data_IF_228977498411
#
_entry.id   IF_228977498411
#
_cell.length_a   1.000
_cell.length_b   1.000
_cell.length_c   1.000
_cell.angle_alpha   90.00
_cell.angle_beta   90.00
_cell.angle_gamma   90.00
#
_symmetry.space_group_name_H-M   'P 1'
#
loop_
_entity.id
_entity.type
_entity.pdbx_description
1 polymer ?
#
# COMPACT_ATOMS: atom_id res chain seq x y z
N UNK A 1 27.64 32.00 -23.09
CA UNK A 1 27.24 31.71 -21.80
C UNK A 1 25.99 30.77 -21.76
N UNK A 2 25.69 30.31 -22.62
CA UNK A 2 24.56 28.87 -22.44
C UNK A 2 25.60 27.50 -22.51
N UNK A 3 26.70 27.19 -22.74
CA UNK A 3 27.31 26.23 -22.69
C UNK A 3 27.62 26.20 -21.48
N UNK A 4 27.94 27.32 -20.44
CA UNK A 4 28.43 27.05 -18.81
C UNK A 4 27.52 26.31 -18.24
N UNK A 5 25.97 26.89 -18.25
CA UNK A 5 25.14 26.25 -17.57
C UNK A 5 24.60 24.90 -17.66
N UNK A 6 24.93 24.09 -18.85
CA UNK A 6 24.68 23.24 -19.07
C UNK A 6 25.55 22.35 -18.85
N UNK A 7 26.70 22.79 -18.56
CA UNK A 7 27.78 21.87 -17.43
C UNK A 7 27.71 21.81 -16.39
N UNK A 8 26.87 23.17 -15.61
CA UNK A 8 26.48 23.31 -14.17
C UNK A 8 25.43 21.80 -13.97
N UNK A 9 24.63 21.88 -14.93
CA UNK A 9 23.75 20.99 -14.66
C UNK A 9 23.92 19.39 -14.93
N UNK A 10 24.90 18.99 -15.59
CA UNK A 10 25.25 17.76 -16.14
C UNK A 10 26.26 17.32 -14.76
N UNK A 11 26.88 18.67 -14.35
CA UNK A 11 27.61 17.96 -13.08
C UNK A 11 26.91 18.35 -12.34
N UNK A 12 25.64 18.67 -11.54
CA UNK A 12 25.05 18.77 -10.29
C UNK A 12 24.37 17.64 -10.36
N UNK A 13 24.19 16.66 -11.40
CA UNK A 13 23.21 15.76 -11.91
C UNK A 13 24.41 14.22 -11.74
N UNK A 14 25.74 14.48 -11.73
CA UNK A 14 26.60 13.64 -11.56
C UNK A 14 27.20 13.57 -10.18
N UNK A 15 26.61 14.65 -9.44
CA UNK A 15 27.13 14.64 -7.72
C UNK A 15 25.91 13.76 -6.78
N UNK A 16 24.60 14.06 -7.45
CA UNK A 16 23.61 13.42 -7.15
C UNK A 16 23.62 12.43 -7.01
N UNK A 17 23.62 11.81 -8.28
CA UNK A 17 23.91 10.08 -8.39
C UNK A 17 24.98 9.34 -7.68
N UNK A 18 26.40 9.80 -7.92
CA UNK A 18 27.30 9.73 -6.94
C UNK A 18 26.80 9.62 -5.53
N UNK A 19 26.00 10.90 -4.68
CA UNK A 19 25.85 10.64 -3.27
C UNK A 19 24.99 9.58 -3.15
N UNK A 20 24.07 8.92 -3.89
CA UNK A 20 23.02 8.29 -3.73
C UNK A 20 24.20 6.86 -4.08
N UNK A 21 24.55 6.74 -4.75
CA UNK A 21 25.54 5.25 -5.15
C UNK A 21 26.55 5.09 -3.58
N UNK A 22 27.06 6.21 -3.15
CA UNK A 22 28.43 6.16 -2.10
C UNK A 22 26.81 5.70 -0.58
N UNK A 23 26.06 6.37 -0.72
CA UNK A 23 24.67 6.03 0.42
C UNK A 23 24.35 4.61 0.55
N UNK A 24 24.00 3.87 -0.71
CA UNK A 24 23.31 2.95 -1.21
C UNK A 24 24.84 2.13 -0.76
N UNK A 25 26.21 2.13 -1.02
CA UNK A 25 27.50 0.92 -0.80
C UNK A 25 27.49 1.27 0.94
N UNK A 26 27.48 2.55 1.38
CA UNK A 26 28.00 2.32 3.00
C UNK A 26 26.46 1.80 4.31
N UNK A 27 24.83 1.82 3.37
CA UNK A 27 24.31 0.74 3.93
C UNK A 27 24.36 -1.00 3.35
N UNK A 28 25.17 -1.30 2.00
CA UNK A 28 25.17 -2.21 1.87
C UNK A 28 26.37 -2.68 3.01
N UNK A 29 27.75 -2.15 2.73
CA UNK A 29 28.76 -1.90 3.85
C UNK A 29 28.27 -2.43 5.38
N UNK A 30 27.41 -1.88 5.94
CA UNK A 30 26.97 -1.80 7.34
C UNK A 30 25.85 -3.24 7.14
N UNK A 31 25.24 -3.71 6.25
CA UNK A 31 24.61 -4.95 6.50
C UNK A 31 25.53 -6.16 6.20
N UNK A 32 26.80 -5.54 5.18
CA UNK A 32 27.88 -6.80 5.56
C UNK A 32 28.93 -7.02 7.09
N UNK A 33 29.33 -6.04 7.25
CA UNK A 33 29.53 -6.02 8.53
C UNK A 33 28.95 -6.59 9.77
N UNK A 34 27.67 -6.35 9.58
CA UNK A 34 26.94 -6.73 10.14
C UNK A 34 26.19 -8.60 9.96
N UNK A 35 26.48 -8.79 8.98
CA UNK A 35 26.98 -10.26 8.93
C UNK A 35 27.81 -10.99 9.45
N UNK A 36 28.94 -9.98 8.74
CA UNK A 36 30.30 -11.12 9.09
C UNK A 36 30.45 -11.10 11.15
N UNK A 37 30.32 -9.68 11.74
CA UNK A 37 30.14 -9.82 13.46
C UNK A 37 29.25 -11.04 14.03
N UNK A 38 28.14 -11.17 13.31
CA UNK A 38 26.52 -12.44 13.55
C UNK A 38 27.66 -13.64 13.04
N UNK A 39 27.97 -13.97 11.93
CA UNK A 39 28.51 -15.44 11.68
C UNK A 39 29.86 -15.43 12.89
N UNK A 40 30.63 -14.46 13.16
CA UNK A 40 32.22 -14.65 14.00
C UNK A 40 31.46 -14.81 15.13
N UNK A 41 30.26 -14.15 15.72
CA UNK A 41 29.71 -14.63 17.12
C UNK A 41 29.10 -16.37 17.29
N UNK A 42 28.49 -16.63 16.20
CA UNK A 42 28.06 -18.13 16.04
C UNK A 42 29.02 -19.35 15.81
N UNK A 43 30.59 -18.78 15.75
CA UNK A 43 31.57 -19.51 15.70
C UNK A 43 31.77 -19.55 17.29
N UNK A 44 31.98 -18.77 18.00
CA UNK A 44 32.14 -18.84 19.39
C UNK A 44 31.32 -19.64 20.31
N UNK A 45 30.37 -20.16 19.89
CA UNK A 45 29.09 -20.58 20.34
C UNK A 45 28.86 -22.00 20.51
N UNK A 46 30.05 -22.68 19.79
CA UNK A 46 29.80 -24.43 19.44
C UNK A 46 30.66 -25.23 20.89
N UNK A 47 31.82 -24.78 21.32
CA UNK A 47 32.38 -25.15 22.93
C UNK A 47 32.24 -24.60 23.89
N UNK A 48 31.00 -25.29 24.23
CA UNK A 48 30.90 -26.04 26.03
C UNK A 48 29.20 -26.52 26.16
N UNK A 49 28.91 -27.50 25.94
CA UNK A 49 28.30 -28.17 27.26
C UNK A 49 28.06 -27.71 28.13
N UNK A 50 27.66 -26.89 28.85
CA UNK A 50 26.71 -26.70 30.00
C UNK A 50 25.73 -25.42 30.15
N UNK A 51 24.77 -25.77 30.56
CA UNK A 51 23.67 -25.08 30.47
C UNK A 51 24.06 -23.74 31.34
N UNK A 52 24.31 -22.59 31.03
CA UNK A 52 24.96 -21.52 31.01
C UNK A 52 23.69 -20.68 30.64
N UNK A 53 22.51 -20.05 30.88
CA UNK A 53 21.84 -19.04 31.05
C UNK A 53 21.58 -18.47 29.38
N UNK A 54 20.86 -18.82 28.59
CA UNK A 54 20.45 -18.81 27.73
C UNK A 54 21.05 -17.04 27.16
N UNK A 55 22.09 -16.94 26.78
CA UNK A 55 22.04 -15.54 26.36
C UNK A 55 20.78 -15.02 25.48
N UNK A 56 20.29 -13.82 26.26
CA UNK A 56 19.14 -13.57 25.66
C UNK A 56 19.63 -13.04 23.99
N UNK A 57 18.57 -13.46 23.31
CA UNK A 57 18.77 -13.10 21.67
C UNK A 57 18.54 -11.56 21.70
N UNK A 58 19.64 -11.53 20.80
CA UNK A 58 19.55 -9.42 20.58
C UNK A 58 17.91 -9.38 20.36
N UNK A 59 17.43 -7.98 20.88
CA UNK A 59 16.00 -7.94 20.83
C UNK A 59 15.52 -7.27 19.15
N UNK A 60 15.92 -8.28 17.87
CA UNK A 60 15.24 -8.33 17.12
C UNK A 60 13.51 -8.26 16.97
N UNK A 61 12.69 -7.68 17.41
CA UNK A 61 11.23 -7.76 17.58
C UNK A 61 10.53 -8.77 16.94
N UNK A 62 10.83 -9.94 17.86
CA UNK A 62 10.12 -10.98 17.77
C UNK A 62 8.62 -11.04 18.37
N UNK A 63 7.42 -11.04 17.52
CA UNK A 63 6.24 -10.78 17.88
C UNK A 63 6.19 -11.68 19.08
N UNK A 64 5.56 -11.09 19.93
CA UNK A 64 4.85 -11.82 21.01
C UNK A 64 3.97 -13.21 20.82
N UNK A 65 4.19 -14.36 21.47
CA UNK A 65 3.24 -15.21 21.11
C UNK A 65 1.86 -15.22 21.20
N UNK A 66 1.06 -14.00 22.18
CA UNK A 66 -0.26 -13.46 22.08
C UNK A 66 -0.18 -12.35 21.18
N UNK A 67 0.64 -11.51 20.63
CA UNK A 67 0.43 -10.35 19.99
C UNK A 67 -0.07 -10.39 18.45
N UNK A 68 -0.91 -9.81 18.37
CA UNK A 68 -1.70 -9.84 16.93
C UNK A 68 -1.21 -8.70 15.79
N UNK A 69 -0.66 -7.52 16.65
CA UNK A 69 -0.41 -6.38 15.69
C UNK A 69 0.84 -6.84 14.66
N UNK A 70 1.05 -5.89 13.63
CA UNK A 70 1.59 -5.88 12.54
C UNK A 70 3.14 -5.43 12.79
N UNK A 71 4.36 -6.05 12.79
CA UNK A 71 5.67 -5.19 12.40
C UNK A 71 5.38 -4.53 11.39
N UNK A 72 6.17 -3.23 11.35
CA UNK A 72 6.39 -2.31 10.77
C UNK A 72 6.51 -2.67 9.43
N UNK A 73 7.84 -3.50 9.24
CA UNK A 73 7.85 -3.98 7.79
C UNK A 73 6.49 -4.94 7.16
N UNK A 74 6.28 -5.96 7.87
CA UNK A 74 4.56 -6.74 7.47
C UNK A 74 3.81 -5.04 6.93
N UNK A 75 3.23 -4.18 7.97
CA UNK A 75 2.44 -3.23 7.80
C UNK A 75 2.89 -2.62 6.62
N UNK A 76 4.20 -2.21 6.00
CA UNK A 76 4.65 -2.10 4.75
C UNK A 76 4.45 -2.47 3.38
N UNK A 77 4.25 -3.64 3.56
CA UNK A 77 4.16 -4.72 2.59
C UNK A 77 2.72 -4.63 2.36
N UNK A 78 1.87 -4.48 3.79
CA UNK A 78 0.58 -4.25 3.34
C UNK A 78 -0.06 -2.91 2.45
N UNK A 79 1.01 -1.86 2.90
CA UNK A 79 0.13 -0.54 2.54
C UNK A 79 0.86 -0.61 1.14
N UNK A 80 2.05 -1.57 0.35
CA UNK A 80 2.21 -1.56 -0.68
C UNK A 80 1.16 -2.09 -1.79
N UNK A 81 0.61 -2.59 -1.30
CA UNK A 81 -0.91 -2.98 -2.08
C UNK A 81 -1.55 -2.12 -2.46
N UNK A 82 -2.11 -1.36 -1.29
CA UNK A 82 -2.61 -0.11 -1.09
C UNK A 82 -2.54 0.97 -2.52
N UNK A 83 -1.25 1.14 -1.80
CA UNK A 83 -0.58 1.93 -3.36
C UNK A 83 -0.22 1.43 -4.18
N UNK A 84 -0.36 0.17 -5.12
CA UNK A 84 -0.74 -0.71 -6.02
C UNK A 84 -1.94 0.03 -6.38
N UNK A 85 -2.94 -0.51 -5.56
CA UNK A 85 -4.46 -0.14 -5.70
C UNK A 85 -4.54 1.53 -6.05
N UNK A 86 -4.05 2.46 -5.38
CA UNK A 86 -4.33 4.04 -6.00
C UNK A 86 -2.95 4.58 -7.08
N UNK A 87 -2.38 3.60 -7.44
CA UNK A 87 -1.23 3.67 -8.91
C UNK A 87 -2.26 3.32 -9.83
N UNK A 88 -2.62 2.54 -10.15
CA UNK A 88 -4.04 1.49 -10.65
C UNK A 88 -4.88 2.80 -11.25
N UNK A 89 -5.68 3.59 -9.90
CA UNK A 89 -7.03 4.24 -10.25
C UNK A 89 -6.27 5.30 -10.43
N UNK A 90 -5.26 6.04 -10.62
CA UNK A 90 -4.80 7.25 -11.25
C UNK A 90 -4.36 6.94 -12.76
N UNK A 91 -3.85 5.31 -13.22
CA UNK A 91 -3.61 5.52 -14.15
C UNK A 91 -5.46 4.88 -15.12
N UNK A 92 -5.78 4.69 -14.56
CA UNK A 92 -7.21 4.13 -15.44
C UNK A 92 -8.12 5.81 -15.40
N UNK A 93 -7.82 6.74 -14.49
CA UNK A 93 -8.32 8.35 -14.62
C UNK A 93 -7.51 8.82 -15.96
N UNK A 94 -6.20 8.78 -15.89
CA UNK A 94 -5.72 9.35 -17.03
C UNK A 94 -6.05 8.52 -18.37
N UNK A 95 -6.70 7.66 -18.60
CA UNK A 95 -7.01 6.90 -19.33
C UNK A 95 -7.90 7.29 -19.73
N UNK A 96 -9.32 7.89 -19.30
CA UNK A 96 -10.53 7.95 -19.17
C UNK A 96 -10.68 9.48 -19.64
N UNK A 97 -9.56 10.27 -19.05
CA UNK A 97 -9.53 11.71 -19.57
C UNK A 97 -8.86 11.68 -20.80
N UNK A 98 -8.08 10.84 -21.59
CA UNK A 98 -7.38 11.12 -22.63
C UNK A 98 -8.82 9.97 -23.54
N UNK A 99 -9.51 9.70 -23.58
CA UNK A 99 -10.65 9.24 -23.95
C UNK A 99 -12.40 10.57 -24.23
N UNK A 100 -12.02 11.22 -23.32
CA UNK A 100 -13.04 12.42 -23.26
C UNK A 100 -12.63 13.25 -24.19
N UNK A 101 -11.15 13.19 -23.81
CA UNK A 101 -10.47 14.25 -25.05
C UNK A 101 -10.65 14.07 -26.59
N UNK A 102 -10.67 12.89 -26.67
CA UNK A 102 -10.50 12.53 -28.09
C UNK A 102 -12.05 12.35 -28.36
N UNK A 103 -12.83 12.18 -27.61
CA UNK A 103 -14.81 11.95 -28.02
C UNK A 103 -14.94 10.61 -28.06
N UNK A 104 -13.77 9.51 -27.92
CA UNK A 104 -13.99 8.16 -27.77
C UNK A 104 -14.63 7.46 -26.80
N UNK A 105 -15.25 6.87 -26.70
CA UNK A 105 -15.64 5.62 -25.28
C UNK A 105 -14.95 4.33 -25.38
N UNK A 106 -14.52 4.12 -24.67
CA UNK A 106 -13.93 2.59 -24.35
C UNK A 106 -14.84 1.35 -24.85
N UNK A 107 -15.07 0.58 -25.93
CA UNK A 107 -15.90 -0.13 -26.19
C UNK A 107 -15.83 -1.82 -25.28
N UNK A 108 -14.62 -1.50 -24.28
CA UNK A 108 -14.49 -2.31 -22.97
C UNK A 108 -13.71 -1.95 -22.05
N UNK A 109 -14.35 -1.00 -21.08
CA UNK A 109 -13.76 -0.57 -19.84
C UNK A 109 -13.30 -1.51 -18.94
N UNK A 110 -14.34 -3.07 -18.95
CA UNK A 110 -13.90 -4.16 -18.24
C UNK A 110 -12.43 -4.82 -18.74
N UNK A 111 -12.13 -4.85 -19.82
CA UNK A 111 -10.61 -5.02 -20.43
C UNK A 111 -9.21 -4.11 -20.04
N UNK A 112 -9.95 -2.85 -20.18
CA UNK A 112 -8.99 -2.06 -19.71
C UNK A 112 -8.75 -1.95 -18.32
N UNK A 113 -9.46 -1.93 -17.45
CA UNK A 113 -9.26 -2.05 -16.29
C UNK A 113 -8.29 -3.36 -15.55
N UNK A 114 -9.02 -4.65 -15.57
CA UNK A 114 -7.69 -5.59 -15.43
C UNK A 114 -6.76 -5.44 -16.23
N UNK A 115 -6.31 -4.90 -17.21
CA UNK A 115 -5.01 -5.00 -17.95
C UNK A 115 -3.92 -4.04 -17.41
N UNK A 116 -4.63 -2.80 -16.66
CA UNK A 116 -4.10 -1.97 -15.90
C UNK A 116 -3.89 -2.47 -14.57
N UNK A 117 -4.53 -2.78 -13.97
CA UNK A 117 -4.41 -3.21 -11.99
C UNK A 117 -3.73 -4.30 -12.73
N UNK A 118 -3.53 -5.48 -13.42
CA UNK A 118 -2.74 -6.68 -13.83
C UNK A 118 -1.10 -6.21 -13.57
N UNK A 119 -0.77 -5.29 -14.65
CA UNK A 119 0.26 -4.64 -14.79
C UNK A 119 1.18 -3.72 -14.02
N UNK A 120 0.32 -3.37 -13.17
CA UNK A 120 0.63 -2.26 -12.36
C UNK A 120 1.32 -3.44 -10.69
N UNK A 121 0.08 -4.47 -10.47
CA UNK A 121 0.59 -5.93 -9.41
C UNK A 121 1.73 -6.68 -10.13
N UNK A 122 1.92 -6.86 -11.61
CA UNK A 122 3.08 -7.17 -11.46
C UNK A 122 4.35 -7.04 -11.18
N UNK A 123 4.65 -5.41 -11.43
CA UNK A 123 5.42 -4.70 -10.89
C UNK A 123 5.74 -4.56 -9.40
N UNK A 124 4.77 -3.86 -8.61
CA UNK A 124 4.82 -3.40 -7.61
C UNK A 124 4.38 -4.49 -6.17
N UNK A 125 3.55 -6.06 -6.78
CA UNK A 125 3.43 -7.24 -5.68
C UNK A 125 2.83 -8.12 -7.19
N UNK A 126 4.28 -8.82 -7.21
CA UNK A 126 4.53 -10.02 -8.31
C UNK A 126 3.36 -11.16 -7.68
N UNK A 127 3.95 -11.09 -6.27
CA UNK A 127 3.44 -12.74 -5.34
C UNK A 127 1.79 -12.56 -4.98
N UNK A 128 1.28 -11.64 -5.95
CA UNK A 128 -0.38 -11.49 -5.05
C UNK A 128 -1.30 -12.00 -5.34
N UNK A 129 -2.14 -13.00 -5.02
CA UNK A 129 -2.85 -14.33 -5.65
C UNK A 129 -3.91 -13.43 -6.23
N UNK A 130 -4.18 -14.60 -6.94
CA UNK A 130 -5.37 -14.71 -8.51
C UNK A 130 -6.16 -13.98 -8.12
N UNK A 131 -7.01 -14.24 -6.47
CA UNK A 131 -8.40 -14.38 -5.99
C UNK A 131 -8.23 -12.55 -5.50
N UNK A 132 -7.39 -12.10 -5.13
CA UNK A 132 -6.64 -11.01 -4.51
C UNK A 132 -6.87 -9.86 -5.69
N UNK A 133 -5.87 -10.19 -6.73
CA UNK A 133 -6.51 -9.43 -7.67
C UNK A 133 -7.52 -9.15 -8.85
N UNK A 134 -8.18 -9.81 -8.36
CA UNK A 134 -9.68 -10.00 -8.79
C UNK A 134 -10.48 -9.02 -7.77
N UNK A 135 -10.45 -9.36 -6.90
CA UNK A 135 -11.20 -8.39 -5.60
C UNK A 135 -10.68 -6.96 -6.21
N UNK A 136 -9.41 -6.64 -6.46
CA UNK A 136 -9.24 -5.64 -6.78
C UNK A 136 -9.89 -4.47 -8.14
N UNK A 137 -9.84 -5.25 -9.37
CA UNK A 137 -10.35 -5.02 -10.56
C UNK A 137 -12.13 -5.29 -9.91
N UNK A 138 -12.45 -5.94 -9.29
CA UNK A 138 -14.05 -5.89 -9.40
C UNK A 138 -14.17 -4.00 -8.38
N UNK A 139 -13.77 -3.86 -6.97
CA UNK A 139 -13.24 -2.76 -6.64
C UNK A 139 -13.09 -1.51 -7.39
N UNK A 140 -11.84 -1.15 -8.42
CA UNK A 140 -11.80 -0.19 -9.03
C UNK A 140 -12.66 -0.67 -10.13
N UNK A 141 -13.25 -1.55 -10.88
CA UNK A 141 -14.59 -1.69 -11.62
C UNK A 141 -15.76 -0.50 -11.10
N UNK A 142 -16.12 -1.20 -9.59
CA UNK A 142 -16.96 -0.43 -9.05
C UNK A 142 -16.98 1.21 -9.14
N UNK A 143 -15.70 1.27 -8.66
CA UNK A 143 -15.24 2.92 -8.54
C UNK A 143 -14.91 3.62 -10.24
N UNK A 144 -15.02 3.14 -10.88
CA UNK A 144 -14.71 3.82 -12.11
C UNK A 144 -16.31 3.54 -12.59
N UNK A 145 -17.15 3.05 -12.68
CA UNK A 145 -18.91 2.85 -12.87
C UNK A 145 -19.49 4.34 -12.38
N UNK A 146 -18.67 4.86 -10.90
CA UNK A 146 -18.93 6.10 -10.08
C UNK A 146 -18.86 7.52 -11.09
N UNK A 147 -18.06 7.00 -11.94
CA UNK A 147 -17.29 8.48 -12.74
C UNK A 147 -17.90 7.92 -14.15
N UNK A 148 -18.61 6.99 -14.71
CA UNK A 148 -19.29 6.85 -15.73
C UNK A 148 -20.28 7.44 -15.57
N UNK A 149 -21.16 7.25 -14.28
CA UNK A 149 -22.21 7.77 -14.20
C UNK A 149 -22.43 9.45 -13.80
N UNK A 150 -21.88 9.90 -14.02
CA UNK A 150 -21.24 11.31 -13.98
C UNK A 150 -21.91 11.91 -15.07
N UNK A 151 -23.12 12.67 -14.99
CA UNK A 151 -23.89 13.63 -16.02
C UNK A 151 -23.64 15.35 -15.74
N UNK A 152 -22.99 16.16 -16.46
CA UNK A 152 -22.23 15.90 -17.80
C UNK A 152 -21.29 15.11 -17.64
N UNK A 153 -20.99 14.00 -18.73
CA UNK A 153 -19.27 13.51 -18.65
C UNK A 153 -18.01 14.29 -19.04
N UNK A 154 -17.87 15.22 -17.72
CA UNK A 154 -16.77 16.45 -17.67
C UNK A 154 -15.76 15.87 -17.31
N UNK A 155 -14.32 16.65 -18.08
CA UNK A 155 -13.25 16.43 -17.18
C UNK A 155 -13.20 16.71 -15.94
N UNK A 156 -14.04 17.79 -15.51
CA UNK A 156 -14.29 18.38 -14.38
C UNK A 156 -14.77 17.55 -13.13
N UNK A 157 -15.81 17.18 -14.07
CA UNK A 157 -16.45 15.81 -13.17
C UNK A 157 -16.06 14.93 -13.26
N UNK A 158 -15.26 14.34 -13.70
CA UNK A 158 -13.94 12.89 -13.49
C UNK A 158 -13.58 13.48 -12.47
N UNK A 159 -12.51 14.62 -12.60
CA UNK A 159 -11.57 15.27 -10.89
C UNK A 159 -12.27 15.63 -9.68
N UNK A 160 -13.58 15.81 -10.07
CA UNK A 160 -13.98 15.68 -9.05
C UNK A 160 -14.76 14.28 -7.89
N UNK A 161 -14.82 13.27 -8.84
CA UNK A 161 -14.86 11.92 -8.46
C UNK A 161 -13.97 11.63 -7.83
N UNK A 162 -12.60 11.43 -8.76
CA UNK A 162 -11.18 11.42 -8.37
C UNK A 162 -11.11 11.43 -6.97
N UNK A 163 -11.43 13.22 -6.68
CA UNK A 163 -10.91 13.48 -5.32
C UNK A 163 -11.38 12.47 -4.29
N UNK A 164 -13.20 12.30 -4.26
CA UNK A 164 -13.66 11.59 -3.88
C UNK A 164 -13.18 9.97 -3.47
N UNK A 165 -12.62 9.88 -4.78
CA UNK A 165 -12.62 8.32 -4.85
C UNK A 165 -10.86 7.86 -4.14
N UNK A 166 -10.10 9.27 -4.23
CA UNK A 166 -8.80 9.27 -3.52
C UNK A 166 -9.06 9.49 -1.70
N UNK A 167 -9.74 9.80 -1.72
CA UNK A 167 -10.06 9.89 -0.53
C UNK A 167 -10.70 8.83 0.19
N UNK A 168 -11.57 7.73 -0.49
CA UNK A 168 -11.69 6.87 0.18
C UNK A 168 -10.88 5.65 0.15
N UNK A 169 -9.09 6.02 -0.83
CA UNK A 169 -8.23 5.11 -0.42
C UNK A 169 -7.80 5.62 0.58
N UNK A 170 -7.27 6.87 1.34
CA UNK A 170 -6.18 7.45 2.07
C UNK A 170 -7.08 7.11 3.35
N UNK A 171 -8.55 6.99 3.33
CA UNK A 171 -9.19 6.48 4.74
C UNK A 171 -8.95 4.85 5.02
N UNK A 172 -8.67 4.09 3.73
CA UNK A 172 -8.64 2.67 3.74
C UNK A 172 -6.83 2.62 4.55
N UNK A 173 -5.85 3.14 3.95
CA UNK A 173 -4.46 3.08 4.84
C UNK A 173 -4.61 3.67 5.48
N UNK A 174 -5.73 4.70 6.26
CA UNK A 174 -5.67 4.85 7.78
C UNK A 174 -6.21 3.94 8.56
N UNK A 175 -7.51 3.45 8.71
CA UNK A 175 -7.96 2.09 8.78
C UNK A 175 -7.07 1.07 9.13
N UNK A 176 -6.31 0.82 7.62
CA UNK A 176 -5.14 -1.06 7.53
C UNK A 176 -3.97 -0.25 8.93
N UNK A 177 -3.50 1.36 8.55
CA UNK A 177 -2.59 1.18 9.61
C UNK A 177 -3.59 1.30 11.35
N UNK A 178 -4.59 1.65 11.67
CA UNK A 178 -5.22 1.44 13.13
C UNK A 178 -5.33 0.11 13.47
N UNK A 179 -5.74 -0.70 12.65
CA UNK A 179 -6.33 -2.12 12.46
C UNK A 179 -5.10 -2.63 12.82
N UNK A 180 -4.07 -2.59 11.84
CA UNK A 180 -3.02 -3.51 12.35
C UNK A 180 -1.83 -3.60 13.52
N UNK A 181 -1.84 -2.05 14.64
CA UNK A 181 -1.36 -2.16 15.33
C UNK A 181 -2.33 -2.56 16.87
N UNK A 182 -3.75 -2.97 16.79
CA UNK A 182 -4.62 -3.34 17.34
C UNK A 182 -3.50 -5.28 17.71
N UNK A 183 -3.54 -5.44 19.56
CA UNK A 183 -2.83 -6.25 20.20
C UNK A 183 -3.51 -7.84 20.16
N UNK A 184 -4.92 -7.53 19.81
CA UNK A 184 -6.09 -9.03 19.98
C UNK A 184 -6.74 -8.56 18.69
N UNK A 185 -7.39 -10.03 17.93
CA UNK A 185 -8.60 -10.18 16.93
C UNK A 185 -9.23 -9.27 17.44
N UNK A 186 -9.99 -9.37 18.51
CA UNK A 186 -11.40 -9.04 18.73
C UNK A 186 -11.34 -7.41 18.68
N UNK A 187 -10.06 -6.62 18.76
CA UNK A 187 -9.99 -5.18 18.73
C UNK A 187 -9.93 -4.88 17.62
N UNK A 188 -8.98 -5.68 16.68
CA UNK A 188 -8.77 -5.22 15.46
C UNK A 188 -9.99 -5.23 14.57
N UNK A 189 -10.83 -6.38 15.18
CA UNK A 189 -12.09 -6.94 14.24
C UNK A 189 -13.20 -6.11 14.46
N UNK A 190 -13.28 -5.59 16.12
CA UNK A 190 -13.55 -4.06 16.79
C UNK A 190 -13.72 -2.61 15.67
N UNK A 191 -12.58 -2.82 15.24
CA UNK A 191 -12.18 -1.60 14.21
C UNK A 191 -12.89 -1.72 13.15
N UNK A 192 -12.46 -3.06 12.54
CA UNK A 192 -13.15 -2.92 10.75
C UNK A 192 -14.42 -3.03 10.99
N UNK A 193 -15.52 -3.31 11.82
CA UNK A 193 -16.69 -3.49 11.93
C UNK A 193 -17.51 -2.44 12.42
N UNK A 194 -16.82 -1.15 12.95
CA UNK A 194 -17.15 0.42 13.12
C UNK A 194 -17.06 0.88 11.74
N UNK A 195 -18.63 0.61 11.55
CA UNK A 195 -18.88 1.19 10.23
C UNK A 195 -18.98 2.55 10.38
N UNK A 196 -19.80 3.07 11.95
CA UNK A 196 -20.16 4.43 12.00
C UNK A 196 -18.91 5.20 11.74
N UNK A 197 -17.73 4.60 12.92
CA UNK A 197 -16.44 5.43 13.21
C UNK A 197 -15.66 4.89 11.66
N UNK A 198 -15.85 4.65 11.03
CA UNK A 198 -15.46 4.42 9.05
C UNK A 198 -15.77 5.87 8.25
N UNK A 199 -17.40 5.78 8.82
CA UNK A 199 -18.00 6.95 7.98
C UNK A 199 -17.78 8.45 8.51
N UNK A 200 -18.16 8.43 9.94
CA UNK A 200 -17.30 9.90 10.39
C UNK A 200 -16.09 10.51 10.35
N UNK A 201 -14.88 9.34 10.08
CA UNK A 201 -13.74 10.03 9.15
C UNK A 201 -13.54 10.31 7.81
N UNK A 202 -14.30 9.49 7.34
CA UNK A 202 -14.71 9.76 5.69
C UNK A 202 -15.43 10.96 5.62
N UNK A 203 -16.35 11.07 6.43
CA UNK A 203 -17.44 12.45 6.67
C UNK A 203 -16.51 13.62 6.82
N UNK A 204 -15.68 13.78 7.85
CA UNK A 204 -14.91 14.75 7.93
C UNK A 204 -13.83 15.31 7.05
N UNK A 205 -13.09 14.01 6.79
CA UNK A 205 -12.47 14.20 5.66
C UNK A 205 -12.56 15.12 4.09
N UNK A 206 -13.85 14.49 3.27
CA UNK A 206 -14.96 14.84 2.80
C UNK A 206 -15.06 16.97 3.03
N UNK A 207 -15.63 16.87 4.27
CA UNK A 207 -15.87 17.85 4.60
C UNK A 207 -14.71 19.55 4.56
N UNK A 208 -13.73 18.68 5.07
CA UNK A 208 -12.50 19.55 4.80
C UNK A 208 -11.63 19.69 3.66
N UNK A 209 -11.90 18.81 2.68
CA UNK A 209 -12.04 19.08 1.00
C UNK A 209 -12.75 19.63 0.15
N UNK A 210 -13.97 20.21 0.86
CA UNK A 210 -14.99 20.75 0.16
C UNK A 210 -15.56 20.06 -0.86
N UNK A 211 -15.98 18.72 -0.56
CA UNK A 211 -16.30 17.41 -1.46
C UNK A 211 -17.64 16.94 -1.02
N UNK A 212 -18.56 17.47 -1.65
CA UNK A 212 -19.93 16.83 -1.21
C UNK A 212 -20.39 15.56 -2.36
N UNK A 213 -20.76 14.99 -1.63
CA UNK A 213 -21.53 13.49 -2.55
C UNK A 213 -22.64 12.99 -1.61
N UNK A 214 -23.34 12.46 -2.62
CA UNK A 214 -24.55 11.52 -1.73
C UNK A 214 -24.57 11.15 -0.69
N UNK A 215 -25.37 10.25 -0.02
CA UNK A 215 -25.37 9.67 1.14
C UNK A 215 -25.05 8.53 0.66
N UNK A 216 -26.10 7.81 -0.82
CA UNK A 216 -25.54 6.09 -1.03
C UNK A 216 -24.15 6.03 -1.50
N UNK A 217 -23.21 7.29 -1.90
CA UNK A 217 -21.26 6.87 -2.35
C UNK A 217 -20.89 6.87 -1.27
N UNK A 218 -21.34 7.58 -0.08
CA UNK A 218 -20.51 7.61 0.89
C UNK A 218 -20.51 6.36 1.65
N UNK A 219 -22.29 5.59 2.00
CA UNK A 219 -22.28 4.29 2.16
C UNK A 219 -21.64 3.16 1.38
N UNK A 220 -21.59 3.03 0.38
CA UNK A 220 -20.87 2.27 -0.49
C UNK A 220 -19.50 2.46 -0.69
N UNK A 221 -18.93 3.77 -0.10
CA UNK A 221 -17.52 3.80 -0.18
C UNK A 221 -17.34 3.50 1.35
N UNK A 222 -17.67 3.60 2.41
CA UNK A 222 -17.72 2.96 3.68
C UNK A 222 -17.35 1.51 3.57
N UNK A 223 -18.26 0.51 3.25
CA UNK A 223 -18.24 -0.91 2.49
C UNK A 223 -17.16 -1.17 2.30
N UNK A 224 -16.59 -0.48 1.00
CA UNK A 224 -15.55 -0.47 0.09
C UNK A 224 -14.13 -0.63 1.24
N UNK A 225 -14.01 0.82 1.80
CA UNK A 225 -12.97 0.88 2.87
C UNK A 225 -13.47 -0.66 3.53
N UNK A 226 -13.96 -0.80 4.35
CA UNK A 226 -13.72 -2.23 5.47
C UNK A 226 -13.17 -3.16 4.53
N UNK A 227 -14.06 -3.46 2.94
CA UNK A 227 -13.77 -4.77 2.44
C UNK A 227 -12.57 -4.53 2.00
N UNK A 228 -11.66 -4.09 1.57
CA UNK A 228 -10.60 -3.26 0.83
C UNK A 228 -9.21 -3.95 2.08
N UNK A 229 -9.69 -3.17 3.48
CA UNK A 229 -8.72 -3.50 4.56
C UNK A 229 -8.55 -5.18 4.61
N UNK A 230 -10.11 -5.75 5.26
CA UNK A 230 -10.36 -6.64 5.33
C UNK A 230 -9.54 -8.02 4.36
N UNK A 231 -9.78 -7.74 3.12
CA UNK A 231 -8.70 -8.37 2.07
C UNK A 231 -7.63 -8.47 1.79
N UNK A 232 -6.98 -7.54 2.53
CA UNK A 232 -5.51 -7.11 2.35
C UNK A 232 -4.62 -7.90 3.86
N UNK A 233 -6.09 -7.96 4.32
CA UNK A 233 -5.22 -8.41 6.14
C UNK A 233 -5.27 -10.09 6.00
N UNK A 234 -6.57 -10.37 5.33
CA UNK A 234 -7.00 -11.86 5.24
C UNK A 234 -5.28 -12.62 4.49
N UNK A 235 -4.75 -11.57 3.26
CA UNK A 235 -4.00 -12.13 2.76
C UNK A 235 -2.65 -11.98 3.51
N UNK A 236 -2.38 -11.50 4.94
CA UNK A 236 -1.15 -11.35 5.43
C UNK A 236 -1.33 -12.83 6.71
N UNK A 237 -2.71 -13.03 7.15
CA UNK A 237 -2.95 -14.12 7.76
C UNK A 237 -2.80 -15.39 7.14
N UNK A 238 -3.02 -15.57 5.87
CA UNK A 238 -3.12 -16.86 4.76
C UNK A 238 -1.27 -16.71 4.50
N UNK A 239 -0.66 -15.89 4.93
CA UNK A 239 0.92 -16.38 4.68
C UNK A 239 1.11 -17.44 5.93
N UNK A 240 2.52 -18.17 5.38
CA UNK A 240 3.02 -18.88 6.60
C UNK A 240 4.05 -18.54 7.55
N UNK A 241 2.71 -18.53 8.96
CA UNK A 241 4.10 -18.10 10.02
C UNK A 241 5.42 -18.37 9.75
N UNK A 242 6.41 -17.52 9.82
CA UNK A 242 7.54 -18.00 10.48
C UNK A 242 7.89 -18.25 11.50
N UNK A 243 7.13 -17.94 12.50
CA UNK A 243 6.92 -18.47 14.15
C UNK A 243 6.45 -20.08 14.05
N UNK A 244 6.38 -20.75 13.42
CA UNK A 244 5.89 -22.63 13.65
C UNK A 244 6.66 -23.00 12.96
N UNK A 245 8.12 -22.92 12.18
CA UNK A 245 8.77 -23.97 11.70
C UNK A 245 9.95 -24.43 12.73
N UNK A 246 9.20 -25.23 13.46
CA UNK A 246 10.21 -26.26 14.33
C UNK A 246 10.10 -27.54 14.29
#
# INVERSE_FOLDING_TARGET
MKFIKIWYCISLFSLINLSKVILYNSKLFRLFTNTIIYYANQNKLKTSGRKLAQARPLPLSRKRSYDSSLTLDELRGLINILYCEVLSLNDLISSFIIFISKGNNPSNYDVLIREKVYKRLAIEVPSYPELKKKNMVKRLKEQMQEIINILPFTNDGVFYIYEFLKLELDESIALLGFSSRQRTEDERNGSLNDLLKIRERLTIRLMSNNIMVNDDMVTEAVLRIRKRVLDIMEYHYDKPSQSQNN
#
